data_IF_185600408144
#
_entry.id   IF_185600408144
#
_cell.length_a   1.000
_cell.length_b   1.000
_cell.length_c   1.000
_cell.angle_alpha   90.00
_cell.angle_beta   90.00
_cell.angle_gamma   90.00
#
_symmetry.space_group_name_H-M   'P 1'
#
loop_
_entity.id
_entity.type
_entity.pdbx_description
1 polymer ?
#
# COMPACT_ATOMS: atom_id res chain seq x y z
N UNK A 1 13.78 105.18 -5.80
CA UNK A 1 13.40 104.23 -6.61
C UNK A 1 15.02 103.10 -6.89
N UNK A 2 14.23 101.73 -7.35
CA UNK A 2 13.44 100.56 -7.10
C UNK A 2 14.19 99.91 -5.71
N UNK A 3 13.41 99.16 -5.36
CA UNK A 3 12.26 97.99 -5.53
C UNK A 3 12.04 97.17 -6.89
N UNK A 4 12.34 95.77 -6.25
CA UNK A 4 12.07 94.85 -7.03
C UNK A 4 13.10 94.15 -8.25
N UNK A 5 12.63 92.86 -8.55
CA UNK A 5 12.36 91.63 -8.13
C UNK A 5 13.32 90.38 -8.52
N UNK A 6 13.59 89.74 -7.51
CA UNK A 6 14.00 88.36 -7.54
C UNK A 6 12.87 87.08 -7.92
N UNK A 7 13.18 86.27 -8.85
CA UNK A 7 12.19 85.43 -9.23
C UNK A 7 12.26 84.21 -8.44
N UNK A 8 11.08 83.93 -7.98
CA UNK A 8 11.21 82.64 -6.92
C UNK A 8 10.27 81.82 -7.61
N UNK A 9 10.76 81.13 -8.83
CA UNK A 9 10.33 79.72 -9.38
C UNK A 9 10.18 78.88 -8.25
N UNK A 10 9.25 78.77 -7.73
CA UNK A 10 8.78 77.09 -6.77
C UNK A 10 8.59 76.15 -7.33
N UNK A 11 9.55 75.08 -8.43
CA UNK A 11 9.78 73.87 -8.58
C UNK A 11 8.96 73.22 -7.68
N UNK A 12 7.62 72.63 -8.39
CA UNK A 12 6.97 71.56 -7.51
C UNK A 12 7.74 70.43 -7.70
N UNK A 13 8.78 69.84 -7.00
CA UNK A 13 8.93 68.11 -6.83
C UNK A 13 7.57 67.18 -6.57
N UNK A 14 6.54 66.72 -7.12
CA UNK A 14 5.98 65.99 -6.83
C UNK A 14 6.87 65.05 -6.16
N UNK A 15 6.16 64.21 -5.04
CA UNK A 15 6.74 63.15 -4.39
C UNK A 15 6.23 61.73 -5.28
N UNK A 16 6.61 61.24 -5.77
CA UNK A 16 6.23 59.67 -6.06
C UNK A 16 5.66 59.00 -4.78
N UNK A 17 4.68 58.79 -4.52
CA UNK A 17 4.53 57.57 -3.69
C UNK A 17 4.13 56.58 -4.46
N UNK A 18 5.46 55.64 -4.04
CA UNK A 18 5.06 54.20 -4.47
C UNK A 18 5.08 53.63 -3.53
N UNK A 19 3.77 54.08 -2.39
CA UNK A 19 2.98 52.85 -1.57
C UNK A 19 2.59 51.59 -2.68
N UNK A 20 3.78 50.68 -2.34
CA UNK A 20 2.95 49.28 -2.66
C UNK A 20 2.19 48.53 -1.86
N UNK A 21 1.12 48.70 -1.75
CA UNK A 21 -0.40 48.33 -1.84
C UNK A 21 -0.52 46.94 -1.85
N UNK A 22 0.05 46.18 -1.05
CA UNK A 22 -0.05 44.28 -1.12
C UNK A 22 -1.38 43.99 -0.33
N UNK A 23 -2.56 43.57 -0.95
CA UNK A 23 -3.42 42.70 -0.38
C UNK A 23 -3.73 41.43 -0.69
N UNK A 24 -3.68 40.57 -0.09
CA UNK A 24 -3.60 38.99 0.21
C UNK A 24 -5.23 38.71 0.48
N UNK A 25 -5.12 37.75 -0.89
CA UNK A 25 -6.48 37.46 -1.06
C UNK A 25 -6.64 35.78 -0.31
N UNK A 26 -7.68 35.51 0.68
CA UNK A 26 -7.51 34.50 1.41
C UNK A 26 -7.93 33.10 0.63
N UNK A 27 -7.38 31.79 0.99
CA UNK A 27 -7.64 30.77 -0.20
C UNK A 27 -8.78 30.19 -0.19
N UNK A 28 -9.51 29.98 -1.01
CA UNK A 28 -10.62 29.63 -1.58
C UNK A 28 -11.50 30.72 -2.28
N UNK A 29 -11.13 32.07 -1.85
CA UNK A 29 -11.62 33.33 -2.62
C UNK A 29 -12.34 32.92 -4.24
N UNK A 30 -13.72 32.61 -4.34
CA UNK A 30 -14.07 32.48 -5.72
C UNK A 30 -14.09 33.35 -6.87
N UNK A 31 -14.24 34.85 -6.35
CA UNK A 31 -14.41 35.95 -7.32
C UNK A 31 -13.45 37.09 -6.23
N UNK A 32 -12.60 37.76 -7.08
CA UNK A 32 -12.24 38.69 -6.91
C UNK A 32 -12.45 40.12 -7.60
N UNK A 33 -13.40 41.00 -6.95
CA UNK A 33 -13.57 42.33 -7.70
C UNK A 33 -12.73 43.97 -7.26
N UNK A 34 -12.01 44.52 -8.49
CA UNK A 34 -11.42 45.74 -8.19
C UNK A 34 -11.90 46.83 -8.17
N UNK A 35 -12.55 47.72 -7.49
CA UNK A 35 -13.30 49.05 -8.08
C UNK A 35 -12.30 49.64 -8.07
N UNK A 36 -12.27 51.15 -8.63
CA UNK A 36 -11.40 51.78 -9.52
C UNK A 36 -12.18 53.28 -9.69
N UNK A 37 -11.52 54.36 -9.25
CA UNK A 37 -11.85 55.64 -9.69
C UNK A 37 -10.75 56.79 -10.20
N UNK A 38 -11.62 57.76 -11.02
CA UNK A 38 -10.59 58.77 -11.56
C UNK A 38 -10.87 60.06 -11.43
N UNK A 39 -10.57 60.65 -11.17
CA UNK A 39 -10.95 62.63 -10.63
C UNK A 39 -10.73 63.24 -11.86
N UNK A 40 -11.97 63.41 -12.22
CA UNK A 40 -12.53 64.48 -13.57
C UNK A 40 -13.48 65.46 -12.83
N UNK A 41 -13.01 66.26 -12.79
CA UNK A 41 -13.77 67.46 -12.05
C UNK A 41 -14.94 67.92 -12.99
N UNK A 42 -13.90 67.65 -14.89
CA UNK A 42 -14.96 68.84 -15.47
C UNK A 42 -16.02 67.90 -16.09
N UNK A 43 -15.98 66.93 -15.93
CA UNK A 43 -17.11 66.05 -16.60
C UNK A 43 -16.97 64.36 -15.96
N UNK A 44 -17.05 63.89 -14.98
CA UNK A 44 -16.91 62.68 -14.48
C UNK A 44 -17.62 60.82 -15.19
N UNK A 45 -18.85 61.47 -15.72
CA UNK A 45 -19.40 60.72 -16.76
C UNK A 45 -18.91 60.29 -17.92
N UNK A 46 -17.52 60.67 -18.20
CA UNK A 46 -16.98 60.69 -19.57
C UNK A 46 -15.46 60.49 -19.62
N UNK A 47 -15.08 59.85 -18.12
CA UNK A 47 -13.84 59.24 -18.21
C UNK A 47 -13.77 57.82 -18.64
N UNK A 48 -13.43 57.10 -19.15
CA UNK A 48 -12.95 55.91 -19.36
C UNK A 48 -11.81 55.02 -19.34
N UNK A 49 -12.05 53.33 -18.52
CA UNK A 49 -11.01 53.07 -17.88
C UNK A 49 -10.52 51.75 -18.76
N UNK A 50 -9.17 51.38 -18.74
CA UNK A 50 -8.59 50.12 -19.39
C UNK A 50 -7.90 49.28 -18.16
N UNK A 51 -8.09 48.52 -17.75
CA UNK A 51 -7.38 47.34 -17.26
C UNK A 51 -6.73 46.16 -17.67
N UNK A 52 -6.17 45.51 -16.38
CA UNK A 52 -5.45 44.21 -16.93
C UNK A 52 -4.60 43.61 -15.49
N UNK A 53 -4.87 42.19 -15.29
CA UNK A 53 -4.52 41.60 -14.07
C UNK A 53 -3.08 40.96 -14.86
N UNK A 54 -1.90 41.07 -14.60
CA UNK A 54 -0.44 40.64 -14.99
C UNK A 54 -0.55 39.75 -13.92
N UNK A 55 -0.52 38.75 -14.82
CA UNK A 55 -0.25 36.88 -14.46
C UNK A 55 -1.38 36.35 -15.02
N UNK A 56 -2.82 36.76 -15.16
CA UNK A 56 -3.57 36.42 -16.25
C UNK A 56 -4.16 36.86 -17.72
N UNK A 57 -4.07 38.38 -17.81
CA UNK A 57 -4.39 38.85 -18.80
C UNK A 57 -2.87 38.90 -19.71
N UNK A 58 -3.39 39.11 -20.97
CA UNK A 58 -1.90 39.37 -21.52
C UNK A 58 -1.90 40.85 -22.44
N UNK A 59 -3.41 41.38 -22.49
CA UNK A 59 -3.45 42.45 -23.03
C UNK A 59 -4.53 43.55 -22.44
N UNK A 60 -5.05 44.53 -22.70
CA UNK A 60 -5.46 45.50 -21.72
C UNK A 60 -6.73 45.52 -22.20
N UNK A 61 -7.73 45.13 -21.21
CA UNK A 61 -9.10 44.95 -21.21
C UNK A 61 -9.75 46.47 -21.68
N UNK A 62 -10.62 46.97 -22.66
CA UNK A 62 -11.25 48.17 -22.08
C UNK A 62 -12.56 48.46 -21.86
N UNK A 63 -12.29 48.92 -20.74
CA UNK A 63 -13.91 48.76 -19.36
C UNK A 63 -15.33 49.74 -19.85
N UNK A 64 -14.69 50.61 -20.86
CA UNK A 64 -15.29 51.90 -21.08
C UNK A 64 -15.29 52.67 -19.92
N UNK A 65 -16.71 52.78 -19.30
CA UNK A 65 -17.13 53.75 -18.38
C UNK A 65 -17.61 52.76 -17.02
N UNK A 66 -17.28 51.75 -17.07
CA UNK A 66 -16.93 50.83 -15.93
C UNK A 66 -16.10 51.04 -14.57
N UNK A 67 -16.19 50.78 -13.72
CA UNK A 67 -15.39 51.56 -12.32
C UNK A 67 -15.30 50.05 -11.82
N UNK A 68 -15.36 48.86 -12.28
CA UNK A 68 -15.20 47.95 -11.78
C UNK A 68 -14.41 46.82 -12.76
N UNK A 69 -13.70 45.17 -12.39
CA UNK A 69 -12.86 44.56 -12.76
C UNK A 69 -13.67 43.53 -11.45
N UNK A 70 -13.91 42.28 -12.59
CA UNK A 70 -14.44 41.12 -11.88
C UNK A 70 -13.35 39.80 -12.43
N UNK A 71 -12.74 38.81 -11.81
CA UNK A 71 -12.26 37.73 -11.86
C UNK A 71 -12.89 36.91 -11.14
N UNK A 72 -12.97 35.64 -11.80
CA UNK A 72 -13.43 34.52 -11.33
C UNK A 72 -12.28 33.77 -11.20
N UNK A 73 -12.62 32.49 -10.07
CA UNK A 73 -11.58 31.53 -10.12
C UNK A 73 -9.99 31.65 -10.46
N UNK A 74 -9.42 32.89 -9.83
CA UNK A 74 -7.76 33.22 -10.21
C UNK A 74 -7.64 32.12 -8.94
N UNK A 75 -6.23 31.61 -9.90
CA UNK A 75 -5.38 30.34 -9.58
C UNK A 75 -4.49 30.65 -8.31
N UNK A 76 -3.98 30.24 -7.45
CA UNK A 76 -3.13 30.63 -6.20
C UNK A 76 -1.83 31.30 -7.11
N UNK A 77 -1.21 32.74 -6.59
CA UNK A 77 -0.49 33.12 -7.31
C UNK A 77 0.10 34.42 -6.85
N UNK A 78 1.23 34.92 -7.40
CA UNK A 78 1.08 36.85 -7.40
C UNK A 78 0.60 37.26 -8.27
N UNK A 79 0.03 38.28 -8.46
CA UNK A 79 -0.41 39.20 -9.68
C UNK A 79 -0.37 40.43 -9.91
N UNK A 80 -0.44 41.40 -10.50
CA UNK A 80 -0.34 42.72 -10.63
C UNK A 80 -1.53 43.36 -11.06
N UNK A 81 -2.93 43.64 -10.85
CA UNK A 81 -3.75 44.53 -11.29
C UNK A 81 -3.19 46.27 -11.64
N UNK A 82 -3.94 46.17 -12.90
CA UNK A 82 -3.02 47.67 -12.96
C UNK A 82 -4.29 48.51 -14.03
N UNK A 83 -4.58 49.79 -14.01
CA UNK A 83 -5.91 50.36 -14.27
C UNK A 83 -5.12 51.88 -15.01
N UNK A 84 -5.49 51.83 -15.82
CA UNK A 84 -5.45 53.44 -16.71
C UNK A 84 -6.51 53.88 -16.95
N UNK A 85 -6.59 55.17 -17.12
CA UNK A 85 -7.89 56.66 -17.33
C UNK A 85 -7.51 57.23 -18.37
N UNK A 86 -8.60 57.55 -19.16
CA UNK A 86 -8.86 58.43 -20.32
C UNK A 86 -9.67 59.62 -19.81
N UNK A 87 -9.01 60.79 -20.26
CA UNK A 87 -10.07 62.22 -19.65
C UNK A 87 -10.68 62.40 -20.83
N UNK A 88 -11.59 63.55 -20.88
CA UNK A 88 -12.74 64.14 -21.62
C UNK A 88 -11.86 64.36 -23.02
N UNK A 89 -10.62 64.78 -23.10
CA UNK A 89 -9.80 65.12 -24.45
C UNK A 89 -9.29 63.82 -24.99
N UNK A 90 -9.44 62.54 -24.66
CA UNK A 90 -8.92 61.50 -25.56
C UNK A 90 -7.87 61.18 -24.50
N UNK A 91 -7.42 61.79 -24.04
CA UNK A 91 -5.45 61.24 -23.72
C UNK A 91 -5.79 60.45 -22.58
N UNK A 92 -4.88 59.31 -22.02
CA UNK A 92 -4.79 58.14 -21.08
C UNK A 92 -3.52 58.45 -20.27
N UNK A 93 -3.69 58.30 -19.27
CA UNK A 93 -2.69 58.66 -18.22
C UNK A 93 -1.28 57.69 -18.80
N UNK A 94 -0.59 58.35 -18.60
CA UNK A 94 1.18 58.03 -18.58
C UNK A 94 1.33 56.75 -18.20
N UNK A 95 1.24 57.08 -16.35
CA UNK A 95 1.66 56.29 -15.40
C UNK A 95 0.07 55.53 -15.60
N UNK A 96 0.09 53.66 -15.29
CA UNK A 96 -0.62 53.23 -14.49
C UNK A 96 -0.85 53.08 -12.99
N UNK A 97 -1.99 53.29 -12.27
CA UNK A 97 -2.55 52.41 -10.82
C UNK A 97 -2.02 51.19 -11.00
N UNK A 98 -1.10 50.86 -9.79
CA UNK A 98 -1.04 49.58 -9.68
C UNK A 98 -0.98 49.15 -8.20
N UNK A 99 -1.68 47.80 -8.33
CA UNK A 99 -2.09 46.92 -7.40
C UNK A 99 -1.56 45.91 -7.16
N UNK A 100 -0.87 45.08 -6.05
CA UNK A 100 0.04 43.74 -5.78
C UNK A 100 -1.06 42.69 -5.26
N UNK A 101 -1.45 41.87 -5.70
CA UNK A 101 -2.34 40.85 -5.37
C UNK A 101 -1.78 39.62 -5.10
N UNK A 102 -1.55 39.12 -4.26
CA UNK A 102 -1.27 37.73 -3.26
C UNK A 102 -2.46 37.04 -3.32
N UNK A 103 -2.62 35.85 -4.08
CA UNK A 103 -3.68 34.92 -3.30
C UNK A 103 -3.20 33.65 -3.08
N UNK A 104 -3.64 33.67 -2.10
CA UNK A 104 -2.84 32.31 -1.56
C UNK A 104 -3.26 30.90 -1.80
N UNK A 105 -2.65 29.90 -1.89
CA UNK A 105 -3.18 28.88 -2.18
C UNK A 105 -3.73 27.92 -0.78
N UNK A 106 -4.40 26.68 -1.33
CA UNK A 106 -5.27 26.11 -0.18
C UNK A 106 -4.01 24.58 0.67
N UNK A 107 -4.23 24.55 1.98
CA UNK A 107 -3.27 23.84 2.53
C UNK A 107 -3.11 22.53 1.36
N UNK A 108 -3.97 21.93 1.15
CA UNK A 108 -3.53 20.72 0.27
C UNK A 108 -2.96 20.84 -1.48
N UNK A 109 -2.33 22.45 -1.92
CA UNK A 109 -1.98 22.55 -2.56
C UNK A 109 -0.68 22.97 -2.57
N UNK A 110 -0.27 23.09 -1.27
CA UNK A 110 0.97 22.88 -0.88
C UNK A 110 2.23 21.66 -1.17
N UNK A 111 3.30 21.92 -1.32
CA UNK A 111 4.38 20.75 -1.33
C UNK A 111 4.40 20.01 -0.33
N UNK A 112 4.36 20.70 1.19
CA UNK A 112 4.61 19.75 2.29
C UNK A 112 3.85 18.63 2.42
N UNK A 113 2.46 19.08 2.02
CA UNK A 113 0.75 18.48 2.01
C UNK A 113 0.85 17.06 0.84
N UNK A 114 1.44 17.69 -0.25
CA UNK A 114 1.80 16.68 -1.12
C UNK A 114 2.73 15.41 -1.01
N UNK A 115 3.68 15.94 -0.59
CA UNK A 115 5.10 15.32 0.14
C UNK A 115 4.47 14.07 0.74
N UNK A 116 3.78 14.58 2.25
CA UNK A 116 3.31 13.80 3.14
C UNK A 116 1.84 12.74 2.86
N UNK A 117 1.32 13.55 1.71
CA UNK A 117 0.02 12.31 0.89
C UNK A 117 0.72 10.96 0.30
N UNK A 118 1.75 11.99 -0.31
CA UNK A 118 2.94 10.50 -0.97
C UNK A 118 3.82 9.76 -0.45
N UNK A 119 4.23 10.09 0.81
CA UNK A 119 4.77 9.32 1.64
C UNK A 119 3.94 8.25 2.56
N UNK A 120 2.93 8.75 2.98
CA UNK A 120 1.58 7.96 3.37
C UNK A 120 1.00 6.65 2.30
N UNK A 121 0.73 7.20 1.24
CA UNK A 121 0.42 6.31 0.54
C UNK A 121 1.54 5.37 -0.07
N UNK A 122 2.54 5.78 -0.05
CA UNK A 122 3.85 5.05 -0.43
C UNK A 122 4.23 3.95 0.94
N UNK A 123 3.90 4.67 1.87
CA UNK A 123 3.84 3.50 3.23
C UNK A 123 3.27 2.70 3.51
N UNK A 124 1.73 3.05 3.30
CA UNK A 124 0.87 1.91 3.28
C UNK A 124 0.92 0.79 2.11
N UNK A 125 0.66 1.52 0.79
CA UNK A 125 1.34 0.45 -0.20
C UNK A 125 2.35 -1.09 0.20
N UNK A 126 3.58 -0.24 0.88
CA UNK A 126 4.43 -1.31 1.40
C UNK A 126 4.40 -2.09 2.34
N UNK A 127 3.52 -1.45 3.31
CA UNK A 127 2.80 -1.99 4.80
C UNK A 127 2.06 -3.49 4.50
N UNK A 128 1.22 -2.84 3.29
CA UNK A 128 0.23 -3.54 3.09
C UNK A 128 0.96 -5.28 2.03
N UNK A 129 1.95 -4.96 1.33
CA UNK A 129 3.04 -5.80 0.43
C UNK A 129 3.41 -6.53 1.63
N UNK A 130 4.46 -6.13 2.48
CA UNK A 130 4.82 -6.85 3.44
C UNK A 130 4.11 -7.56 4.77
N UNK A 131 2.70 -7.03 4.87
CA UNK A 131 1.78 -8.09 5.78
C UNK A 131 1.39 -9.35 4.88
N UNK A 132 1.26 -8.90 3.94
CA UNK A 132 0.63 -9.96 2.99
C UNK A 132 1.89 -11.28 3.03
N UNK A 133 3.39 -10.45 2.59
CA UNK A 133 4.45 -11.49 2.30
C UNK A 133 4.01 -12.46 3.71
N UNK A 134 4.46 -11.48 4.69
CA UNK A 134 4.39 -11.80 5.89
C UNK A 134 3.33 -13.41 6.21
N UNK A 135 2.36 -13.36 5.81
CA UNK A 135 1.23 -14.10 6.14
C UNK A 135 1.45 -15.16 4.86
N UNK A 136 2.05 -15.02 3.85
CA UNK A 136 2.29 -16.50 2.91
C UNK A 136 3.16 -17.02 3.49
N UNK A 137 4.48 -16.29 4.01
CA UNK A 137 5.91 -17.44 4.21
C UNK A 137 5.25 -18.02 5.82
N UNK A 138 4.11 -17.71 6.40
CA UNK A 138 3.86 -18.01 8.00
C UNK A 138 3.07 -19.35 7.34
N UNK A 139 2.14 -18.97 6.48
CA UNK A 139 1.07 -20.68 5.51
C UNK A 139 2.04 -21.39 5.23
N UNK A 140 3.42 -21.29 4.13
CA UNK A 140 4.58 -22.48 3.91
C UNK A 140 5.21 -23.11 4.77
N UNK A 141 5.72 -22.17 5.97
CA UNK A 141 6.13 -22.74 6.95
C UNK A 141 5.41 -23.82 7.89
N UNK A 142 4.26 -23.61 8.47
CA UNK A 142 3.56 -24.10 8.95
C UNK A 142 3.07 -25.99 8.04
N UNK A 143 2.88 -25.09 6.63
CA UNK A 143 2.78 -26.43 5.52
C UNK A 143 4.13 -27.44 6.02
N UNK A 144 5.50 -27.00 5.82
CA UNK A 144 6.67 -27.36 5.62
C UNK A 144 7.30 -28.11 7.03
N UNK A 145 6.50 -27.49 7.88
CA UNK A 145 6.45 -28.36 9.47
C UNK A 145 5.75 -29.18 9.51
N UNK A 146 4.95 -29.58 9.32
CA UNK A 146 4.04 -30.64 8.83
C UNK A 146 4.24 -31.78 7.84
N UNK A 147 4.82 -31.36 6.85
CA UNK A 147 5.66 -32.09 6.31
C UNK A 147 6.99 -32.68 6.72
N UNK A 148 7.69 -32.33 7.66
CA UNK A 148 8.56 -33.09 8.36
C UNK A 148 7.74 -33.70 9.61
N UNK A 149 6.86 -33.27 9.73
CA UNK A 149 6.43 -34.57 11.26
C UNK A 149 6.12 -35.62 10.68
N UNK A 150 5.47 -35.83 9.12
CA UNK A 150 4.82 -36.43 8.68
C UNK A 150 6.08 -37.53 8.08
N UNK A 151 7.49 -36.98 7.63
CA UNK A 151 8.72 -37.83 7.07
C UNK A 151 9.11 -37.91 8.37
N UNK A 152 9.53 -37.51 9.61
CA UNK A 152 10.14 -38.12 11.18
C UNK A 152 9.02 -38.99 11.10
N UNK A 153 7.60 -39.47 11.37
CA UNK A 153 6.91 -40.81 11.82
C UNK A 153 6.69 -41.42 10.38
N UNK A 154 7.05 -41.11 9.01
CA UNK A 154 7.63 -42.63 7.92
C UNK A 154 8.92 -43.19 8.41
N UNK A 155 9.92 -42.38 8.50
CA UNK A 155 11.25 -42.82 9.41
C UNK A 155 11.36 -43.06 10.25
N UNK A 156 10.79 -43.20 11.30
CA UNK A 156 10.26 -44.03 12.70
C UNK A 156 9.74 -45.30 12.61
N UNK A 157 8.63 -45.23 11.78
CA UNK A 157 7.77 -46.63 11.38
C UNK A 157 8.92 -47.36 10.59
N UNK A 158 9.90 -46.54 9.34
CA UNK A 158 10.47 -47.72 8.83
C UNK A 158 11.72 -48.10 9.81
N UNK A 159 12.24 -47.14 10.80
CA UNK A 159 13.18 -47.79 11.60
C UNK A 159 12.61 -49.00 12.25
N UNK A 160 11.17 -48.98 12.71
CA UNK A 160 10.30 -50.01 13.95
C UNK A 160 10.55 -51.26 13.18
N UNK A 161 9.92 -51.34 11.83
CA UNK A 161 10.25 -52.09 10.75
C UNK A 161 11.33 -52.67 10.64
N UNK A 162 12.61 -52.21 10.50
CA UNK A 162 14.02 -52.91 10.34
C UNK A 162 14.53 -53.40 11.56
N UNK A 163 13.70 -53.44 12.79
CA UNK A 163 14.40 -53.53 13.79
C UNK A 163 13.29 -55.16 14.24
N UNK A 164 11.73 -54.88 14.01
CA UNK A 164 11.20 -55.90 14.31
C UNK A 164 11.07 -57.09 13.46
N UNK A 165 11.67 -57.09 11.85
CA UNK A 165 12.00 -57.83 10.85
C UNK A 165 13.75 -58.78 11.05
N UNK A 166 14.33 -57.57 11.72
CA UNK A 166 16.11 -57.57 12.27
C UNK A 166 15.77 -58.93 13.12
N UNK A 167 15.10 -58.58 14.53
CA UNK A 167 15.05 -59.44 15.59
C UNK A 167 14.02 -60.91 15.43
N UNK A 168 13.23 -60.40 14.73
CA UNK A 168 12.33 -62.08 13.57
C UNK A 168 13.12 -62.99 13.04
N UNK A 169 14.36 -62.13 12.05
CA UNK A 169 14.78 -63.23 11.35
C UNK A 169 16.50 -63.56 11.79
N UNK A 170 16.66 -62.85 12.81
CA UNK A 170 17.73 -63.14 13.67
C UNK A 170 17.39 -64.59 14.39
N UNK A 171 16.02 -64.34 14.98
CA UNK A 171 15.78 -65.16 15.93
C UNK A 171 15.31 -66.67 14.54
N UNK A 172 14.31 -66.58 13.74
CA UNK A 172 14.44 -67.80 12.78
C UNK A 172 16.13 -68.43 12.14
N UNK A 173 17.22 -67.41 11.99
CA UNK A 173 18.06 -67.73 11.89
C UNK A 173 18.88 -69.17 13.22
N UNK A 174 18.56 -68.37 14.34
CA UNK A 174 18.76 -69.42 15.50
C UNK A 174 18.52 -70.62 15.45
N UNK A 175 16.82 -70.73 15.11
CA UNK A 175 15.75 -71.84 15.07
C UNK A 175 17.03 -72.89 13.68
N UNK A 176 16.57 -72.14 13.02
CA UNK A 176 17.15 -73.05 11.99
C UNK A 176 18.42 -73.99 11.99
N UNK A 177 19.47 -72.85 12.98
CA UNK A 177 20.31 -73.70 13.21
C UNK A 177 20.52 -74.55 14.42
N UNK A 178 19.57 -74.40 15.11
CA UNK A 178 19.12 -75.40 16.49
C UNK A 178 18.56 -76.50 15.40
N UNK A 179 17.33 -76.23 14.51
CA UNK A 179 17.14 -77.40 14.02
C UNK A 179 18.11 -78.42 13.14
N UNK A 180 19.23 -77.87 12.43
CA UNK A 180 19.88 -78.59 11.48
C UNK A 180 20.95 -79.36 12.95
N UNK A 181 21.52 -78.83 14.13
CA UNK A 181 21.93 -79.44 15.41
C UNK A 181 21.36 -80.25 15.87
N UNK A 182 19.90 -80.95 15.69
CA UNK A 182 18.93 -81.18 16.60
C UNK A 182 18.69 -82.99 16.26
N UNK A 183 18.58 -84.05 16.68
CA UNK A 183 17.67 -85.36 16.39
C UNK A 183 16.60 -85.03 15.42
N UNK A 184 16.24 -86.06 14.19
CA UNK A 184 15.08 -85.60 13.28
C UNK A 184 13.52 -85.43 14.08
N UNK A 185 13.70 -86.42 15.46
CA UNK A 185 12.52 -85.95 16.23
C UNK A 185 12.24 -84.33 16.73
N UNK A 186 13.53 -83.72 17.08
CA UNK A 186 13.48 -82.61 17.76
C UNK A 186 13.52 -81.29 16.48
N UNK A 187 14.33 -81.61 15.62
CA UNK A 187 14.06 -80.86 14.35
C UNK A 187 12.45 -80.30 13.80
N UNK A 188 11.79 -81.55 13.88
CA UNK A 188 10.32 -81.14 13.63
C UNK A 188 9.74 -80.21 14.43
N UNK A 189 10.02 -79.67 16.11
CA UNK A 189 9.33 -78.82 16.42
C UNK A 189 10.04 -76.91 16.20
N UNK A 190 11.34 -77.42 15.68
CA UNK A 190 11.56 -75.92 15.33
C UNK A 190 11.34 -75.63 13.91
N UNK A 191 11.08 -76.30 13.07
CA UNK A 191 10.68 -76.51 11.67
C UNK A 191 9.26 -75.82 11.44
N UNK A 192 8.65 -76.42 12.77
CA UNK A 192 7.02 -75.77 13.12
C UNK A 192 7.25 -74.32 13.80
N UNK A 193 8.38 -74.01 14.94
CA UNK A 193 8.47 -73.02 15.67
C UNK A 193 9.03 -71.98 14.11
N UNK A 194 10.20 -72.24 13.18
CA UNK A 194 9.92 -71.53 11.87
C UNK A 194 9.00 -71.35 10.98
N UNK A 195 8.16 -72.01 10.97
CA UNK A 195 7.27 -71.80 10.05
C UNK A 195 6.37 -70.92 10.48
N UNK A 196 5.63 -70.88 11.57
CA UNK A 196 5.00 -70.00 12.60
C UNK A 196 5.84 -68.60 12.99
N UNK A 197 6.59 -68.28 13.72
CA UNK A 197 7.35 -67.24 13.29
C UNK A 197 7.66 -66.75 11.85
N UNK A 198 7.66 -66.82 10.64
CA UNK A 198 7.44 -66.37 9.39
C UNK A 198 6.42 -66.09 9.02
N UNK A 199 5.17 -66.59 9.54
CA UNK A 199 3.47 -66.13 9.63
C UNK A 199 3.76 -65.02 10.34
N UNK A 200 3.77 -64.86 11.36
CA UNK A 200 3.75 -63.58 12.20
C UNK A 200 4.54 -62.34 11.65
N UNK A 201 5.95 -62.68 10.93
CA UNK A 201 6.40 -61.89 10.16
C UNK A 201 6.27 -61.46 9.12
N UNK A 202 5.29 -61.94 8.66
CA UNK A 202 4.73 -61.29 7.18
C UNK A 202 2.78 -60.90 7.70
N UNK A 203 2.10 -60.84 8.57
CA UNK A 203 1.18 -60.38 9.16
C UNK A 203 1.79 -59.19 10.02
N UNK A 204 3.28 -59.09 10.20
CA UNK A 204 3.13 -57.54 10.54
C UNK A 204 3.93 -56.42 10.12
N UNK A 205 4.28 -57.56 8.84
CA UNK A 205 4.44 -56.63 7.23
C UNK A 205 3.26 -55.86 7.07
N UNK A 206 2.45 -56.68 7.07
CA UNK A 206 0.96 -56.06 6.14
C UNK A 206 0.64 -55.48 7.43
N UNK A 207 0.32 -55.19 8.19
CA UNK A 207 -0.18 -54.12 9.06
C UNK A 207 0.98 -53.17 9.30
N UNK A 208 2.36 -53.25 9.53
CA UNK A 208 2.81 -51.59 8.94
C UNK A 208 3.00 -51.43 7.67
N UNK A 209 2.74 -51.79 6.72
CA UNK A 209 2.65 -51.07 4.88
C UNK A 209 1.41 -50.78 5.26
N UNK A 210 0.68 -51.09 5.54
CA UNK A 210 -1.07 -50.74 5.95
C UNK A 210 -0.82 -49.35 6.61
N UNK A 211 0.02 -49.07 8.04
CA UNK A 211 0.07 -47.81 8.50
C UNK A 211 1.45 -46.76 8.03
N UNK A 212 2.31 -47.31 6.68
CA UNK A 212 3.00 -46.22 6.06
C UNK A 212 2.33 -45.88 4.70
N UNK A 213 1.48 -46.49 3.85
CA UNK A 213 0.87 -46.20 3.22
C UNK A 213 0.01 -44.56 2.98
N UNK A 214 0.07 -43.51 2.31
CA UNK A 214 -0.40 -43.03 2.33
C UNK A 214 -1.63 -43.17 2.12
N UNK A 215 -1.92 -43.82 0.98
CA UNK A 215 -3.31 -44.16 0.46
C UNK A 215 -4.53 -44.61 1.72
N UNK A 216 -3.82 -44.56 2.64
CA UNK A 216 -4.64 -45.43 3.87
C UNK A 216 -4.94 -44.00 4.95
N UNK A 217 -4.48 -42.65 4.83
CA UNK A 217 -4.69 -41.48 5.35
C UNK A 217 -6.04 -40.93 5.14
N UNK A 218 -6.94 -41.67 4.90
CA UNK A 218 -8.60 -41.51 4.74
C UNK A 218 -9.55 -42.08 5.94
N UNK A 219 -10.60 -41.00 5.81
CA UNK A 219 -11.30 -41.68 6.96
C UNK A 219 -11.76 -43.26 6.64
N UNK A 220 -12.13 -43.40 5.59
CA UNK A 220 -12.47 -44.56 4.87
C UNK A 220 -11.87 -45.79 4.99
N UNK A 221 -10.71 -45.72 4.80
CA UNK A 221 -9.74 -46.67 5.31
C UNK A 221 -9.49 -47.27 6.64
N UNK A 222 -9.46 -46.24 7.17
CA UNK A 222 -9.53 -46.23 8.50
C UNK A 222 -10.95 -46.69 9.36
N UNK A 223 -11.76 -46.34 8.87
CA UNK A 223 -13.38 -46.95 9.29
C UNK A 223 -12.82 -48.57 8.94
N UNK A 224 -12.72 -49.02 7.76
CA UNK A 224 -12.65 -50.42 6.87
C UNK A 224 -11.43 -51.18 7.65
N UNK A 225 -10.77 -50.80 8.25
CA UNK A 225 -9.63 -51.59 9.04
C UNK A 225 -9.92 -51.63 10.43
N UNK A 226 -10.92 -50.36 10.84
CA UNK A 226 -11.69 -50.84 12.57
C UNK A 226 -13.02 -51.64 12.52
N UNK A 227 -13.39 -51.91 11.43
CA UNK A 227 -14.59 -52.84 11.18
C UNK A 227 -14.14 -54.26 10.60
N UNK A 228 -12.57 -53.91 10.28
CA UNK A 228 -11.85 -55.63 9.80
C UNK A 228 -11.20 -56.37 11.20
N UNK A 229 -10.93 -55.19 12.03
CA UNK A 229 -10.50 -55.59 13.23
C UNK A 229 -11.69 -56.29 14.23
N UNK A 230 -12.19 -55.24 14.40
CA UNK A 230 -13.66 -56.16 15.11
C UNK A 230 -14.14 -56.79 14.57
N UNK A 231 -14.28 -57.49 13.49
CA UNK A 231 -15.05 -58.63 12.84
C UNK A 231 -13.84 -59.81 13.42
N UNK A 232 -12.49 -59.70 13.21
CA UNK A 232 -11.22 -60.56 13.91
C UNK A 232 -11.48 -61.04 15.48
N UNK A 233 -11.81 -59.89 16.10
CA UNK A 233 -11.86 -59.91 17.63
C UNK A 233 -13.33 -60.73 18.15
N UNK A 234 -14.39 -60.67 17.41
CA UNK A 234 -15.72 -60.89 17.74
C UNK A 234 -15.43 -62.49 17.41
N UNK A 235 -14.76 -62.55 16.39
CA UNK A 235 -14.63 -64.61 16.05
C UNK A 235 -13.78 -65.23 16.69
N UNK A 236 -13.04 -63.70 17.92
CA UNK A 236 -11.92 -64.61 18.80
C UNK A 236 -12.78 -64.91 20.00
N UNK A 237 -13.86 -64.03 20.44
CA UNK A 237 -14.53 -64.01 21.38
C UNK A 237 -15.77 -65.18 21.81
N UNK A 238 -16.26 -65.65 20.19
CA UNK A 238 -17.29 -66.66 20.63
C UNK A 238 -18.43 -66.35 20.92
N UNK A 239 -19.28 -65.12 19.85
CA UNK A 239 -20.35 -65.18 19.39
C UNK A 239 -20.88 -65.28 18.06
#
# INVERSE_FOLDING_TARGET
MPRKMTSSESSYSNPTCESEYRVKVPPGTRQIEFQYNGLSLVSPDRVRFKYRLIGLDQQWVDAGNRRFAQYSYVRPGKYRFEVMACNNHGVWSLTPTSLLVHVQPRFYQTSWFIGATVLVLVGSIAGIARHLSIRKMRKTLDLLERQRELERDRRRIANDIHDELGAGLTHMTLLCELARRSPPETASDYLVQISQKARELTSAMDEIVWAVSPQNDTLESLLSYLTKFAMVFSKKCGY
#
